data_IF_565254095040
#
_entry.id   IF_565254095040
#
_cell.length_a   1.000
_cell.length_b   1.000
_cell.length_c   1.000
_cell.angle_alpha   90.00
_cell.angle_beta   90.00
_cell.angle_gamma   90.00
#
_symmetry.space_group_name_H-M   'P 1'
#
loop_
_entity.id
_entity.type
_entity.pdbx_description
1 polymer ?
#
# COMPACT_ATOMS: atom_id res chain seq x y z
N UNK A 1 -12.84 0.38 -6.29
CA UNK A 1 -12.20 -0.09 -5.47
C UNK A 1 -12.47 0.66 -3.81
N UNK A 2 -12.99 1.83 -3.32
CA UNK A 2 -13.24 2.18 -2.41
C UNK A 2 -13.46 1.25 -1.41
N UNK A 3 -14.24 -0.03 -1.42
CA UNK A 3 -14.75 -1.33 -0.78
C UNK A 3 -13.09 -1.97 -0.33
N UNK A 4 -12.27 -2.09 -1.15
CA UNK A 4 -10.97 -2.67 -1.03
C UNK A 4 -10.24 -1.35 -0.29
N UNK A 5 -9.78 -0.58 -0.67
CA UNK A 5 -8.79 0.66 0.38
C UNK A 5 -9.62 1.31 1.51
N UNK A 6 -10.74 1.75 1.41
CA UNK A 6 -11.25 2.55 2.10
C UNK A 6 -11.78 1.51 3.63
N UNK A 7 -12.12 0.27 2.89
CA UNK A 7 -12.68 -0.48 4.03
C UNK A 7 -11.47 -1.18 4.34
N UNK A 8 -11.53 -2.66 3.50
CA UNK A 8 -10.61 -3.69 3.40
C UNK A 8 -9.19 -3.27 4.53
N UNK A 9 -8.27 -2.45 3.16
CA UNK A 9 -6.96 -1.94 3.40
C UNK A 9 -6.99 -1.12 5.46
N UNK A 10 -7.99 -0.34 5.52
CA UNK A 10 -8.00 0.90 5.93
C UNK A 10 -7.82 -0.11 7.67
N UNK A 11 -8.94 -0.86 7.52
CA UNK A 11 -9.13 -2.03 8.56
C UNK A 11 -7.83 -2.57 8.71
N UNK A 12 -7.31 -3.34 8.02
CA UNK A 12 -6.34 -4.30 7.90
C UNK A 12 -4.98 -3.32 8.56
N UNK A 13 -4.74 -2.08 8.39
CA UNK A 13 -3.50 -1.17 9.23
C UNK A 13 -4.17 -1.04 10.00
N UNK A 14 -5.25 -0.49 10.87
CA UNK A 14 -6.06 -0.17 11.61
C UNK A 14 -5.64 -0.77 12.83
N UNK A 15 -5.43 -2.49 12.53
CA UNK A 15 -5.24 -3.70 13.70
C UNK A 15 -4.05 -3.94 13.78
N UNK A 16 -3.48 -4.23 12.22
CA UNK A 16 -1.40 -4.68 11.90
C UNK A 16 -0.89 -3.63 12.58
N UNK A 17 -1.08 -1.97 12.58
CA UNK A 17 0.04 -1.18 13.44
C UNK A 17 0.23 -1.38 14.86
N UNK A 18 -1.03 -1.58 15.40
CA UNK A 18 -0.96 -1.64 17.03
C UNK A 18 -0.14 -2.82 17.03
N UNK A 19 -0.26 -4.09 16.98
CA UNK A 19 0.37 -5.25 16.48
C UNK A 19 2.15 -4.97 16.70
N UNK A 20 2.44 -4.56 15.31
CA UNK A 20 3.58 -4.52 14.87
C UNK A 20 4.46 -3.61 15.62
N UNK A 21 4.05 -2.53 16.00
CA UNK A 21 4.88 -1.37 16.95
C UNK A 21 4.45 -1.48 18.14
N UNK A 22 3.49 -1.75 18.87
CA UNK A 22 3.39 -1.76 20.84
C UNK A 22 3.51 -3.53 21.32
N UNK A 23 3.29 -4.07 20.16
CA UNK A 23 2.86 -5.85 20.59
C UNK A 23 4.56 -6.47 20.33
N UNK A 24 4.74 -6.69 19.17
CA UNK A 24 6.11 -7.06 18.56
C UNK A 24 6.92 -5.90 18.87
N UNK A 25 7.05 -4.74 18.67
CA UNK A 25 8.02 -3.41 19.15
C UNK A 25 9.07 -4.17 17.72
N UNK A 26 8.62 -4.30 16.51
CA UNK A 26 9.79 -4.65 15.56
C UNK A 26 10.00 -2.96 14.90
N UNK A 27 9.15 -1.45 15.02
CA UNK A 27 9.52 -0.71 14.79
C UNK A 27 8.91 0.35 15.32
N UNK A 28 9.12 1.85 15.46
CA UNK A 28 8.39 2.88 16.07
C UNK A 28 7.09 3.08 14.82
N UNK A 29 6.19 4.30 15.64
CA UNK A 29 5.25 5.25 14.67
C UNK A 29 6.16 6.24 13.84
N UNK A 30 7.13 6.58 14.83
CA UNK A 30 8.13 7.55 14.45
C UNK A 30 9.17 7.53 13.06
N UNK A 31 9.41 6.17 12.92
CA UNK A 31 10.25 5.47 12.26
C UNK A 31 9.85 5.12 10.76
N UNK A 32 8.19 4.71 11.17
CA UNK A 32 7.16 4.28 9.95
C UNK A 32 7.24 5.72 9.24
N UNK A 33 6.59 7.12 10.17
CA UNK A 33 6.49 8.36 9.35
C UNK A 33 7.61 8.97 8.58
N UNK A 34 8.94 8.97 9.14
CA UNK A 34 10.15 8.95 8.65
C UNK A 34 10.41 8.79 7.10
N UNK A 35 9.70 6.97 7.22
CA UNK A 35 10.28 6.32 5.91
C UNK A 35 8.85 6.57 4.75
N UNK A 36 8.01 6.72 5.23
CA UNK A 36 6.50 7.31 4.39
C UNK A 36 6.96 8.87 4.00
N UNK A 37 8.05 9.95 4.84
CA UNK A 37 7.83 10.63 4.45
C UNK A 37 9.29 11.15 3.65
N UNK A 38 10.35 9.96 4.14
CA UNK A 38 11.46 10.41 3.25
C UNK A 38 11.57 9.49 1.59
N UNK A 39 10.90 8.68 1.41
CA UNK A 39 10.86 7.96 0.42
C UNK A 39 10.73 8.58 -0.96
N UNK A 40 11.26 8.11 -2.32
CA UNK A 40 11.63 8.81 -3.32
C UNK A 40 10.42 8.24 -4.28
N UNK A 41 9.35 9.56 -3.59
CA UNK A 41 7.95 9.38 -5.09
C UNK A 41 8.52 9.23 -5.98
N UNK A 42 7.72 9.07 -6.83
CA UNK A 42 7.91 8.74 -8.20
C UNK A 42 6.83 10.12 -8.66
N UNK A 43 7.29 10.78 -9.98
CA UNK A 43 6.60 11.73 -10.65
C UNK A 43 5.20 11.99 -10.65
N UNK A 44 4.55 10.31 -10.83
CA UNK A 44 3.28 9.66 -10.67
C UNK A 44 2.82 9.71 -9.55
N UNK A 45 3.23 9.37 -8.46
CA UNK A 45 2.93 8.80 -6.99
C UNK A 45 3.31 10.62 -6.03
N UNK A 46 3.50 11.23 -6.82
CA UNK A 46 3.60 12.70 -5.74
C UNK A 46 2.48 13.27 -5.17
N UNK A 47 1.33 13.18 -6.52
CA UNK A 47 -0.07 13.38 -6.05
C UNK A 47 -0.92 12.39 -4.79
N UNK A 48 0.07 11.05 -4.27
CA UNK A 48 -0.47 9.96 -4.04
C UNK A 48 -0.30 9.69 -2.69
N UNK A 49 0.88 10.59 -2.13
CA UNK A 49 1.72 10.45 -1.39
C UNK A 49 1.32 9.95 -0.27
N UNK A 50 0.89 8.61 0.38
CA UNK A 50 0.82 8.77 1.69
C UNK A 50 0.81 10.18 3.02
N UNK A 51 -0.21 10.14 3.70
CA UNK A 51 -0.14 10.91 4.62
C UNK A 51 0.35 10.41 5.81
N UNK A 52 1.08 10.80 6.68
CA UNK A 52 1.19 10.50 8.19
C UNK A 52 0.26 9.77 8.91
N UNK A 53 0.64 8.87 9.21
CA UNK A 53 -0.34 8.03 10.31
C UNK A 53 -0.21 8.55 11.72
N UNK A 54 -1.25 9.32 12.26
CA UNK A 54 -1.23 9.66 13.70
C UNK A 54 -2.16 8.85 14.55
N UNK A 55 -1.71 8.69 16.26
CA UNK A 55 -1.98 7.97 17.10
C UNK A 55 -2.31 8.88 18.04
N UNK A 56 -3.59 8.65 18.26
CA UNK A 56 -3.98 9.74 19.33
C UNK A 56 -4.31 8.45 20.57
N UNK A 57 -5.60 8.26 20.89
CA UNK A 57 -6.19 6.68 21.40
C UNK A 57 -6.24 5.72 20.87
N UNK A 58 -6.06 5.59 19.25
CA UNK A 58 -5.58 4.76 18.79
C UNK A 58 -5.43 5.13 17.31
N UNK A 59 -5.04 3.91 16.09
CA UNK A 59 -4.02 4.25 15.55
C UNK A 59 -5.26 4.79 14.18
N UNK A 60 -5.10 6.53 13.65
CA UNK A 60 -5.82 6.48 12.54
C UNK A 60 -5.10 6.93 11.18
N UNK A 61 -5.05 5.75 10.70
CA UNK A 61 -4.30 5.49 8.88
C UNK A 61 -5.76 6.22 8.05
N UNK A 62 -5.55 7.57 8.30
CA UNK A 62 -6.29 8.36 7.27
C UNK A 62 -5.80 8.62 5.64
N UNK A 63 -6.41 8.06 5.25
CA UNK A 63 -5.85 8.48 3.59
C UNK A 63 -7.01 8.47 2.72
N UNK A 64 -6.58 9.35 1.21
CA UNK A 64 -7.93 8.47 0.45
C UNK A 64 -7.22 7.31 -0.43
N UNK A 65 -8.71 6.72 -1.04
CA UNK A 65 -8.30 5.69 -1.58
C UNK A 65 -7.11 5.64 -2.43
N UNK A 66 -6.99 6.10 -3.21
CA UNK A 66 -5.08 6.38 -4.09
C UNK A 66 -4.38 6.17 -2.96
N UNK A 67 -4.18 7.51 -2.02
CA UNK A 67 -3.09 7.11 -1.06
C UNK A 67 -2.86 5.99 -0.25
N UNK A 68 -3.89 5.52 0.13
CA UNK A 68 -3.91 3.99 0.85
C UNK A 68 -3.29 2.99 -0.28
N UNK A 69 -3.92 2.88 -1.71
CA UNK A 69 -3.31 1.89 -2.40
C UNK A 69 -1.60 1.88 -2.51
N UNK A 70 -1.24 3.60 -2.21
CA UNK A 70 0.30 3.78 -2.49
C UNK A 70 1.31 2.98 -0.98
N UNK A 71 0.27 3.61 -0.14
CA UNK A 71 0.57 3.17 1.33
C UNK A 71 0.70 1.13 1.54
N UNK A 72 -0.32 0.56 1.24
CA UNK A 72 -0.52 -0.66 0.72
C UNK A 72 0.80 -1.02 -0.17
N UNK A 73 1.47 -0.84 -1.23
CA UNK A 73 2.02 -0.88 -2.23
C UNK A 73 3.65 -0.71 -1.53
N UNK A 74 3.93 0.20 -0.66
CA UNK A 74 5.08 0.71 -0.42
C UNK A 74 4.95 0.15 0.93
N UNK A 75 4.91 -0.54 1.93
CA UNK A 75 4.49 -0.55 3.20
C UNK A 75 5.74 -1.94 3.34
N UNK A 76 5.56 -3.21 2.28
CA UNK A 76 6.85 -4.24 2.47
C UNK A 76 7.89 -3.72 2.52
N UNK A 77 8.47 -2.99 1.27
CA UNK A 77 9.70 -2.21 0.77
C UNK A 77 10.16 -0.99 2.20
N UNK A 78 9.32 -0.28 2.77
CA UNK A 78 9.47 0.31 3.86
C UNK A 78 10.06 -0.30 5.38
N UNK A 79 9.35 -1.22 5.58
CA UNK A 79 9.32 -1.60 6.71
C UNK A 79 9.35 -3.16 7.06
N UNK A 80 9.25 -4.23 5.99
CA UNK A 80 9.14 -5.64 5.98
C UNK A 80 10.87 -6.11 6.17
N UNK A 81 11.64 -5.98 6.63
CA UNK A 81 12.82 -5.75 6.94
C UNK A 81 12.89 -5.71 8.51
N UNK A 82 12.26 -5.24 9.19
CA UNK A 82 11.77 -4.85 10.00
C UNK A 82 11.20 -6.45 11.11
N UNK A 83 10.24 -6.79 10.12
CA UNK A 83 9.38 -7.57 10.61
C UNK A 83 10.18 -9.47 10.30
N UNK A 84 9.69 -10.54 11.14
CA UNK A 84 10.19 -11.52 11.42
C UNK A 84 9.67 -12.29 10.20
N UNK A 85 10.20 -13.41 9.46
CA UNK A 85 9.80 -14.09 7.92
C UNK A 85 8.65 -15.16 8.44
N UNK A 86 8.20 -15.47 10.02
CA UNK A 86 7.18 -16.17 10.16
C UNK A 86 6.02 -15.26 11.05
N UNK A 87 5.74 -14.42 11.07
CA UNK A 87 4.90 -13.22 11.33
C UNK A 87 3.66 -13.56 10.82
N UNK A 88 2.07 -14.44 11.03
CA UNK A 88 1.55 -14.89 10.52
C UNK A 88 0.80 -13.24 10.64
N UNK A 89 0.74 -12.59 11.05
CA UNK A 89 -0.11 -11.03 11.17
C UNK A 89 0.19 -10.47 9.43
N UNK A 90 1.74 -10.11 10.39
CA UNK A 90 2.38 -9.70 8.79
C UNK A 90 1.91 -10.39 7.44
N UNK A 91 2.12 -11.79 6.99
CA UNK A 91 1.67 -12.80 6.65
C UNK A 91 0.17 -12.13 5.91
N UNK A 92 -1.03 -12.45 6.53
CA UNK A 92 -2.17 -11.90 6.48
C UNK A 92 -2.14 -10.48 5.34
N UNK A 93 -1.23 -10.00 5.92
CA UNK A 93 -1.48 -8.36 4.68
C UNK A 93 -1.10 -8.54 3.69
N UNK A 94 0.77 -9.09 3.82
CA UNK A 94 1.03 -10.02 2.57
C UNK A 94 0.11 -10.27 1.64
N UNK A 95 -0.80 -11.00 1.78
CA UNK A 95 -2.03 -11.69 1.28
C UNK A 95 -2.88 -10.40 0.85
N UNK A 96 -3.00 -9.42 1.67
CA UNK A 96 -3.63 -8.43 0.87
C UNK A 96 -3.20 -8.10 -0.13
N UNK A 97 -2.13 -7.35 0.24
CA UNK A 97 -1.33 -6.58 -0.97
C UNK A 97 -0.99 -7.42 -2.08
N UNK A 98 -0.77 -8.77 -1.80
CA UNK A 98 -0.76 -9.65 -3.41
C UNK A 98 -2.11 -9.48 -3.99
N UNK A 99 -3.38 -9.55 -3.68
CA UNK A 99 -4.69 -9.97 -3.89
C UNK A 99 -4.59 -8.43 -4.75
N UNK A 100 -4.41 -6.79 -4.11
CA UNK A 100 -3.97 -6.01 -4.93
C UNK A 100 -3.47 -5.51 -6.04
N UNK A 101 -2.42 -6.49 -6.33
CA UNK A 101 -1.51 -6.58 -6.86
C UNK A 101 -2.13 -7.23 -8.30
N UNK A 102 -2.59 -8.22 -8.05
CA UNK A 102 -3.40 -9.56 -8.94
C UNK A 102 -4.73 -8.89 -9.99
N UNK A 103 -5.20 -7.97 -9.02
CA UNK A 103 -6.46 -7.50 -9.46
C UNK A 103 -6.04 -6.87 -10.55
N UNK A 104 -5.14 -6.00 -10.03
CA UNK A 104 -4.79 -4.49 -10.90
C UNK A 104 -4.14 -4.87 -12.44
N UNK A 105 -3.16 -6.17 -12.31
CA UNK A 105 -2.51 -6.76 -13.00
C UNK A 105 -3.37 -7.55 -14.38
N UNK A 106 -4.14 -8.59 -13.57
CA UNK A 106 -5.01 -9.32 -14.36
C UNK A 106 -6.26 -8.20 -15.58
N UNK A 107 -6.65 -7.09 -14.66
CA UNK A 107 -7.39 -6.16 -15.64
C UNK A 107 -6.96 -5.59 -16.66
N UNK A 108 -5.68 -5.10 -16.06
CA UNK A 108 -5.24 -3.99 -17.33
C UNK A 108 -4.45 -5.42 -18.12
N UNK A 109 -3.80 -5.98 -18.08
CA UNK A 109 -3.58 -6.87 -19.33
C UNK A 109 -4.98 -7.15 -19.99
N UNK A 110 -5.72 -7.03 -19.62
CA UNK A 110 -6.94 -7.71 -20.42
C UNK A 110 -7.73 -6.25 -20.78
N UNK A 111 -7.52 -5.52 -20.31
CA UNK A 111 -7.75 -4.12 -20.76
C UNK A 111 -7.16 -3.57 -22.13
N UNK A 112 -5.55 -3.74 -21.98
CA UNK A 112 -4.90 -3.57 -22.92
C UNK A 112 -5.13 -3.94 -24.32
N UNK A 113 -4.88 -5.42 -24.06
CA UNK A 113 -5.20 -6.49 -25.07
C UNK A 113 -6.59 -6.39 -25.90
N UNK A 114 -7.70 -6.24 -24.75
CA UNK A 114 -8.98 -6.16 -25.78
C UNK A 114 -9.03 -4.78 -26.57
N UNK A 115 -8.44 -3.52 -25.78
CA UNK A 115 -8.69 -2.68 -26.43
C UNK A 115 -7.66 -1.54 -26.64
N UNK A 116 -6.58 -2.35 -27.24
CA UNK A 116 -5.42 -1.92 -27.89
C UNK A 116 -5.59 -0.45 -28.74
N UNK A 117 -6.51 0.11 -29.14
CA UNK A 117 -6.63 1.32 -30.02
C UNK A 117 -6.85 2.32 -29.09
N UNK A 118 -7.52 1.90 -27.53
CA UNK A 118 -7.80 3.11 -26.68
C UNK A 118 -6.26 3.79 -25.95
N UNK A 119 -5.90 5.02 -26.19
CA UNK A 119 -5.22 5.59 -26.03
C UNK A 119 -5.29 5.46 -23.96
N UNK A 120 -4.60 4.63 -23.62
CA UNK A 120 -4.11 4.69 -21.90
C UNK A 120 -4.00 5.80 -21.13
N UNK A 121 -5.10 6.15 -20.42
CA UNK A 121 -5.27 7.24 -19.61
C UNK A 121 -4.01 7.32 -18.66
N UNK A 122 -3.13 8.61 -18.25
CA UNK A 122 -2.06 8.71 -16.99
C UNK A 122 -2.47 7.92 -15.88
N UNK A 123 -3.75 7.28 -15.60
CA UNK A 123 -4.66 6.64 -14.41
C UNK A 123 -4.22 5.02 -14.50
N UNK A 124 -4.51 4.79 -15.52
CA UNK A 124 -4.16 3.59 -16.04
C UNK A 124 -2.71 3.64 -16.51
N UNK A 125 -1.46 4.00 -17.30
CA UNK A 125 -0.62 4.13 -16.88
C UNK A 125 0.19 4.01 -15.98
N UNK A 126 -0.09 4.74 -14.29
CA UNK A 126 0.32 4.50 -13.06
C UNK A 126 -0.26 3.01 -12.63
N UNK A 127 -1.36 2.41 -12.79
CA UNK A 127 -1.60 0.69 -13.05
C UNK A 127 -0.48 0.20 -13.76
N UNK A 128 -0.39 0.66 -14.92
CA UNK A 128 0.52 -0.10 -15.79
C UNK A 128 1.93 -1.20 -15.56
N UNK A 129 2.89 0.26 -15.00
CA UNK A 129 3.88 -0.06 -13.96
C UNK A 129 3.90 -0.39 -13.09
N UNK A 130 2.81 -0.42 -11.98
CA UNK A 130 2.44 -1.06 -10.68
C UNK A 130 2.79 -2.30 -10.59
N UNK A 131 3.10 -3.29 -11.25
CA UNK A 131 3.71 -4.54 -10.92
C UNK A 131 5.01 -4.50 -11.21
N UNK A 132 5.82 -3.52 -11.62
CA UNK A 132 6.98 -3.70 -12.26
C UNK A 132 8.12 -2.59 -11.21
N UNK A 133 7.08 -1.78 -10.42
CA UNK A 133 7.74 -1.21 -9.23
C UNK A 133 7.07 -2.11 -8.06
N UNK A 134 7.05 -2.89 -8.00
CA UNK A 134 6.83 -4.49 -7.10
C UNK A 134 7.71 -5.11 -7.18
N UNK A 135 8.93 -5.46 -8.21
CA UNK A 135 9.95 -6.36 -8.43
C UNK A 135 11.40 -5.44 -7.73
#
# INVERSE_FOLDING_TARGET
MHAVFEGVAATQLQVLLPYLIEEKKFFTLDQLNLLIRSHSYGYSEVQTKPSQIKKDDTYHVKQSASQMMTLIRLLPFLSGSYIDDDDVHWDCYCLLWLICDMIVKAYLECFTFLYSHINVTPKMHYLIHLPEQME
#
